data_IF_450302522314
#
_entry.id   IF_450302522314
#
_cell.length_a   1.000
_cell.length_b   1.000
_cell.length_c   1.000
_cell.angle_alpha   90.00
_cell.angle_beta   90.00
_cell.angle_gamma   90.00
#
_symmetry.space_group_name_H-M   'P 1'
#
loop_
_entity.id
_entity.type
_entity.pdbx_description
1 polymer ?
#
# COMPACT_ATOMS: atom_id res chain seq x y z
N UNK A 1 -8.01 -10.40 17.26
CA UNK A 1 -8.98 -11.32 16.38
C UNK A 1 -8.97 -10.79 14.87
N UNK A 2 -8.28 -11.27 13.66
CA UNK A 2 -9.08 -11.04 12.48
C UNK A 2 -10.18 -11.42 12.12
N UNK A 3 -11.16 -10.82 11.42
CA UNK A 3 -12.59 -11.09 11.05
C UNK A 3 -12.21 -11.93 10.24
N UNK A 4 -12.96 -13.03 10.14
CA UNK A 4 -13.62 -13.99 9.59
C UNK A 4 -13.50 -13.98 7.75
N UNK A 5 -14.76 -12.22 7.16
CA UNK A 5 -13.98 -11.84 5.71
C UNK A 5 -13.01 -11.60 5.32
N UNK A 6 -12.12 -10.96 5.89
CA UNK A 6 -10.47 -10.71 5.11
C UNK A 6 -9.97 -12.35 4.54
N UNK A 7 -10.30 -13.08 4.96
CA UNK A 7 -10.01 -14.34 4.41
C UNK A 7 -10.43 -14.63 3.12
N UNK A 8 -11.95 -13.96 2.85
CA UNK A 8 -12.97 -14.66 1.44
C UNK A 8 -13.20 -13.28 0.68
N UNK A 9 -12.72 -12.07 1.50
CA UNK A 9 -13.02 -10.62 1.05
C UNK A 9 -12.42 -9.33 1.02
N UNK A 10 -11.09 -9.53 0.77
CA UNK A 10 -9.93 -8.93 0.92
C UNK A 10 -10.04 -7.37 0.91
N UNK A 11 -10.08 -6.42 1.99
CA UNK A 11 -9.98 -5.05 1.84
C UNK A 11 -9.06 -4.73 1.25
N UNK A 12 -9.66 -4.18 0.23
CA UNK A 12 -8.48 -2.94 -1.01
C UNK A 12 -9.08 -1.80 -0.82
N UNK A 13 -8.08 -0.98 -1.24
CA UNK A 13 -8.43 0.59 -1.76
C UNK A 13 -6.98 0.75 -2.74
N UNK A 14 -7.86 2.06 -3.55
CA UNK A 14 -7.04 2.43 -4.05
C UNK A 14 -5.88 3.73 -3.71
N UNK A 15 -4.82 3.15 -4.18
CA UNK A 15 -3.81 4.36 -3.37
C UNK A 15 -3.41 5.66 -4.21
N UNK A 16 -2.82 6.75 -3.82
CA UNK A 16 -2.68 7.93 -4.35
C UNK A 16 -1.55 7.75 -5.35
N UNK A 17 -1.77 8.63 -6.55
CA UNK A 17 -0.89 8.43 -7.95
C UNK A 17 0.61 9.26 -7.70
N UNK A 18 0.64 9.61 -6.31
CA UNK A 18 1.69 10.95 -5.80
C UNK A 18 2.76 10.27 -6.66
N UNK A 19 3.55 8.86 -6.70
CA UNK A 19 4.34 8.49 -6.89
C UNK A 19 5.10 8.08 -5.33
N UNK A 20 6.19 7.60 -5.34
CA UNK A 20 6.67 6.68 -4.50
C UNK A 20 8.36 7.51 -4.08
N UNK A 21 8.21 7.16 -2.73
CA UNK A 21 9.77 7.36 -2.43
C UNK A 21 10.63 6.64 -2.71
N UNK A 22 12.26 7.10 -3.16
CA UNK A 22 13.46 5.83 -2.59
C UNK A 22 13.63 5.46 -2.12
N UNK A 23 14.47 4.73 -1.98
CA UNK A 23 14.88 3.78 -0.74
C UNK A 23 15.23 4.58 0.35
N UNK A 24 16.24 5.41 0.28
CA UNK A 24 16.77 6.25 1.03
C UNK A 24 16.68 7.90 1.35
N UNK A 25 15.22 8.44 0.74
CA UNK A 25 14.55 9.32 1.11
C UNK A 25 14.09 9.38 2.31
N UNK A 26 13.91 10.69 3.07
CA UNK A 26 13.48 10.66 4.04
C UNK A 26 11.73 10.87 4.07
N UNK A 27 11.14 10.53 5.19
CA UNK A 27 9.40 10.50 5.16
C UNK A 27 9.23 11.54 6.09
N UNK A 28 9.03 12.27 5.23
CA UNK A 28 8.73 13.58 5.91
C UNK A 28 7.24 13.72 5.99
N UNK A 29 6.74 14.60 7.68
CA UNK A 29 5.49 14.83 8.15
C UNK A 29 5.58 15.83 8.87
N UNK A 30 4.72 16.93 8.76
CA UNK A 30 4.39 18.36 9.57
C UNK A 30 5.00 18.14 11.20
N UNK A 31 4.26 16.89 12.08
CA UNK A 31 4.06 16.36 13.06
C UNK A 31 4.35 15.32 13.99
N UNK A 32 5.10 14.69 14.29
CA UNK A 32 4.99 13.41 15.29
C UNK A 32 3.95 12.93 15.91
N UNK A 33 3.01 13.90 16.12
CA UNK A 33 1.88 13.38 16.53
C UNK A 33 0.62 12.78 15.60
N UNK A 34 1.08 12.66 14.30
CA UNK A 34 0.45 12.27 13.29
C UNK A 34 0.45 10.22 13.23
N UNK A 35 1.59 10.04 14.62
CA UNK A 35 1.45 8.50 14.87
C UNK A 35 2.20 8.04 13.68
N UNK A 36 3.40 8.48 13.06
CA UNK A 36 4.00 7.87 11.99
C UNK A 36 4.43 6.17 12.19
N UNK A 37 4.11 5.38 11.25
CA UNK A 37 4.32 3.82 11.62
C UNK A 37 4.66 3.62 10.32
N UNK A 38 5.68 1.96 10.34
CA UNK A 38 5.38 1.35 8.99
C UNK A 38 5.43 0.23 8.98
N UNK A 39 4.69 0.22 7.57
CA UNK A 39 4.02 -0.79 7.12
C UNK A 39 4.91 -1.77 5.82
N UNK A 40 5.26 -3.04 6.44
CA UNK A 40 6.28 -3.78 5.76
C UNK A 40 5.21 -4.62 5.10
N UNK A 41 5.89 -4.58 3.75
CA UNK A 41 4.64 -5.35 3.12
C UNK A 41 5.45 -5.38 1.71
N UNK A 42 4.21 -6.64 0.91
CA UNK A 42 5.29 -7.01 -0.07
C UNK A 42 4.66 -6.23 -1.58
N UNK A 43 5.29 -6.10 -2.53
CA UNK A 43 4.88 -5.08 -3.65
C UNK A 43 4.93 -5.43 -4.87
N UNK A 44 4.16 -5.95 -5.84
CA UNK A 44 3.95 -6.79 -7.31
C UNK A 44 4.04 -5.88 -7.98
N UNK A 45 4.76 -5.55 -9.48
CA UNK A 45 4.57 -4.64 -10.44
C UNK A 45 3.97 -5.40 -11.39
N UNK A 46 2.96 -5.33 -11.91
CA UNK A 46 2.31 -6.31 -13.34
C UNK A 46 2.16 -5.24 -14.13
N UNK A 47 2.24 -6.27 -15.41
CA UNK A 47 1.68 -5.60 -16.82
C UNK A 47 0.28 -5.43 -16.98
N UNK A 48 -0.33 -5.52 -17.90
CA UNK A 48 -1.65 -4.85 -18.07
C UNK A 48 -2.70 -6.00 -17.60
N UNK A 49 -3.25 -6.15 -17.01
CA UNK A 49 -4.21 -7.38 -16.11
C UNK A 49 -5.41 -7.04 -16.92
N UNK A 50 -5.91 -8.12 -17.54
CA UNK A 50 -7.28 -7.83 -18.31
C UNK A 50 -8.56 -7.89 -17.36
N UNK A 51 -9.49 -7.26 -17.78
CA UNK A 51 -10.93 -7.36 -16.42
C UNK A 51 -11.13 -8.60 -16.57
N UNK A 52 -11.66 -9.44 -15.01
CA UNK A 52 -12.22 -10.94 -14.85
C UNK A 52 -10.78 -11.72 -14.90
N UNK A 53 -9.89 -11.39 -15.00
CA UNK A 53 -8.60 -12.42 -14.58
C UNK A 53 -9.13 -13.39 -14.10
N UNK A 54 -8.77 -14.55 -13.79
CA UNK A 54 -8.71 -15.74 -13.09
C UNK A 54 -7.45 -15.42 -12.42
N UNK A 55 -7.43 -16.10 -10.64
CA UNK A 55 -6.05 -15.84 -9.82
C UNK A 55 -4.75 -15.86 -10.49
N UNK A 56 -5.53 -18.11 -11.20
CA UNK A 56 -4.21 -18.38 -12.11
C UNK A 56 -3.56 -17.37 -13.37
N UNK A 57 -4.58 -16.45 -14.01
CA UNK A 57 -4.21 -16.11 -14.94
C UNK A 57 -3.80 -14.66 -14.78
N UNK A 58 -4.13 -13.72 -13.66
CA UNK A 58 -3.32 -12.68 -12.91
C UNK A 58 -2.31 -13.15 -12.31
N UNK A 59 -1.36 -14.10 -11.77
CA UNK A 59 -0.28 -14.76 -11.44
C UNK A 59 0.93 -14.79 -12.60
N UNK A 60 0.11 -14.27 -13.68
CA UNK A 60 0.81 -14.38 -14.99
C UNK A 60 1.63 -13.48 -15.04
N UNK A 61 1.13 -12.05 -14.98
CA UNK A 61 1.08 -10.80 -15.22
C UNK A 61 1.59 -10.28 -14.17
N UNK A 62 2.57 -10.80 -12.75
CA UNK A 62 3.48 -10.53 -11.91
C UNK A 62 4.65 -10.50 -12.48
N UNK A 63 4.96 -9.39 -13.02
CA UNK A 63 6.54 -8.64 -13.90
C UNK A 63 7.91 -8.83 -12.82
N UNK A 64 7.29 -8.04 -11.82
CA UNK A 64 8.64 -7.72 -10.56
C UNK A 64 7.89 -7.83 -9.16
N UNK A 65 8.95 -8.43 -8.23
CA UNK A 65 7.95 -8.59 -6.35
C UNK A 65 9.37 -7.14 -6.00
N UNK A 66 8.91 -7.39 -4.99
CA UNK A 66 9.92 -6.31 -4.03
C UNK A 66 8.75 -5.87 -2.75
N UNK A 67 9.27 -4.94 -1.50
CA UNK A 67 9.10 -4.98 -1.25
C UNK A 67 8.83 -3.23 -0.99
N UNK A 68 8.09 -2.74 0.08
CA UNK A 68 7.33 -1.54 -0.43
C UNK A 68 7.00 -1.27 1.86
N UNK A 69 7.27 0.08 2.18
CA UNK A 69 7.21 0.47 3.37
C UNK A 69 6.15 1.55 3.14
N UNK A 70 4.87 1.12 3.39
CA UNK A 70 3.43 1.71 3.12
C UNK A 70 3.15 2.73 4.32
N UNK A 71 4.09 3.56 4.17
CA UNK A 71 4.03 4.68 5.65
C UNK A 71 2.55 4.87 6.21
N UNK A 72 2.40 4.85 7.54
CA UNK A 72 0.83 5.49 7.91
C UNK A 72 1.12 6.19 8.52
N UNK A 73 0.16 7.28 8.71
CA UNK A 73 -0.35 7.74 10.11
C UNK A 73 -1.21 8.10 10.59
N UNK A 74 -0.86 7.01 11.68
CA UNK A 74 -2.38 6.20 12.73
C UNK A 74 -2.68 7.33 13.54
N UNK A 75 -2.86 8.63 13.86
CA UNK A 75 -3.31 9.76 14.33
C UNK A 75 -4.41 10.24 13.24
N UNK A 76 -4.24 10.05 12.08
CA UNK A 76 -5.17 10.50 11.13
C UNK A 76 -6.61 9.75 10.66
N UNK A 77 -6.05 8.16 10.94
CA UNK A 77 -7.05 7.34 10.16
C UNK A 77 -8.12 7.78 10.60
N UNK A 78 -8.34 7.08 12.08
CA UNK A 78 -9.90 7.47 12.24
C UNK A 78 -10.71 8.79 12.04
N UNK A 79 -10.28 9.57 12.45
CA UNK A 79 -10.73 10.72 11.35
C UNK A 79 -11.45 11.05 9.68
N UNK A 80 -10.09 10.00 9.23
CA UNK A 80 -10.45 10.64 8.00
C UNK A 80 -12.22 8.81 7.50
N UNK A 81 -11.52 8.06 8.19
CA UNK A 81 -12.80 6.61 8.24
C UNK A 81 -13.80 7.32 8.94
N UNK A 82 -14.01 8.40 9.57
CA UNK A 82 -15.48 8.68 10.17
C UNK A 82 -15.91 9.82 9.28
N UNK A 83 -15.43 9.81 8.09
CA UNK A 83 -15.88 10.60 7.02
C UNK A 83 -16.07 9.67 5.96
N UNK A 84 -16.62 8.87 5.96
CA UNK A 84 -16.98 7.63 5.07
C UNK A 84 -16.03 7.21 3.80
N UNK A 85 -14.87 8.20 4.19
CA UNK A 85 -13.38 7.69 3.25
C UNK A 85 -12.39 7.69 3.84
N UNK A 86 -11.15 7.39 3.55
CA UNK A 86 -9.85 6.90 4.39
C UNK A 86 -8.92 6.95 3.39
N UNK A 87 -7.35 6.80 4.24
CA UNK A 87 -6.85 6.78 3.49
C UNK A 87 -5.88 7.77 2.76
N UNK A 88 -6.15 8.62 2.23
CA UNK A 88 -5.60 9.99 1.43
C UNK A 88 -4.38 10.57 2.30
N UNK A 89 -4.86 11.51 3.95
CA UNK A 89 -4.09 12.41 4.44
C UNK A 89 -3.28 11.49 5.73
N UNK A 90 -3.70 10.45 6.04
CA UNK A 90 -3.06 9.05 6.29
C UNK A 90 -2.03 8.42 5.56
N UNK A 91 -1.98 8.28 4.21
CA UNK A 91 -1.34 7.59 3.52
C UNK A 91 -0.16 8.55 3.00
N UNK A 92 0.93 8.94 3.54
CA UNK A 92 1.60 9.91 2.82
C UNK A 92 2.21 8.89 1.61
N UNK A 93 3.54 9.23 0.88
CA UNK A 93 4.47 8.38 -0.14
C UNK A 93 4.88 7.58 0.64
N UNK A 94 4.20 6.41 -0.25
CA UNK A 94 5.26 4.89 0.66
C UNK A 94 7.12 5.20 -0.42
N UNK A 95 7.36 4.28 0.33
CA UNK A 95 9.22 3.97 -0.01
C UNK A 95 9.23 2.71 -0.63
N UNK A 96 9.54 2.30 -1.52
CA UNK A 96 10.00 1.40 -2.43
C UNK A 96 11.17 0.90 -2.17
N UNK A 97 11.81 -0.44 -2.37
CA UNK A 97 13.17 -1.40 -1.88
C UNK A 97 13.89 -0.73 -3.32
N UNK A 98 15.22 -0.49 -3.33
CA UNK A 98 16.31 -0.43 -4.07
C UNK A 98 15.93 -1.56 -4.98
N UNK A 99 15.66 -2.49 -4.80
CA UNK A 99 15.56 -4.19 -5.64
C UNK A 99 14.60 -4.34 -5.87
N UNK A 100 14.12 -4.82 -6.94
CA UNK A 100 13.02 -5.94 -6.87
C UNK A 100 13.49 -7.06 -7.92
N UNK A 101 12.65 -7.81 -7.54
CA UNK A 101 13.10 -9.78 -8.14
C UNK A 101 12.09 -10.18 -9.83
N UNK A 102 12.46 -10.75 -10.09
CA UNK A 102 11.40 -11.63 -11.42
C UNK A 102 10.91 -12.64 -10.18
N UNK A 103 9.57 -12.71 -10.54
CA UNK A 103 8.87 -14.45 -9.79
C UNK A 103 9.75 -15.45 -10.49
#
# INVERSE_FOLDING_TARGET
EVPKSFYTDPLMYQATSAGFLGPRDPVVVPSEDYGIDLEAEVVVVTDDVPMAATPAQASGHIQLIGLINDVSLRGLIPAELAKGFGFLQSKPRSALSPVLATP
#
